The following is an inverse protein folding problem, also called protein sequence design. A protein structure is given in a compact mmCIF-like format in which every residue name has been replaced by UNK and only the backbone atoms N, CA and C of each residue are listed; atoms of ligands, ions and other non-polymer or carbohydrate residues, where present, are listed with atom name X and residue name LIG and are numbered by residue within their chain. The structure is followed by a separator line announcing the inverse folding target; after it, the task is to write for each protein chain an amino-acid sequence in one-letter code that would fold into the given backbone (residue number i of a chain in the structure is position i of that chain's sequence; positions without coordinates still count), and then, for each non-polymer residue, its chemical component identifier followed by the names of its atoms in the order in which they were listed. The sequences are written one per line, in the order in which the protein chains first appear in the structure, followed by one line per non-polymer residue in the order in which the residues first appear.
data_IF_857994938285
#
_entry.id   IF_857994938285
#
_cell.length_a   1.000
_cell.length_b   1.000
_cell.length_c   1.000
_cell.angle_alpha   90.00
_cell.angle_beta   90.00
_cell.angle_gamma   90.00
#
_symmetry.space_group_name_H-M   'P 1'
#
loop_
_entity.id
_entity.type
_entity.pdbx_description
1 polymer ?
#
# COMPACT_ATOMS: atom_id res chain seq x y z
N UNK A 1 -9.39 -22.03 9.82
CA UNK A 1 -9.30 -22.10 8.46
C UNK A 1 -7.71 -21.58 8.25
N UNK A 2 -6.87 -22.76 8.33
CA UNK A 2 -5.19 -22.17 7.63
C UNK A 2 -4.97 -21.90 6.42
N UNK A 3 -5.64 -20.59 5.76
CA UNK A 3 -5.52 -20.22 4.69
C UNK A 3 -3.90 -19.46 4.41
N UNK A 4 -3.64 -19.96 3.32
CA UNK A 4 -2.15 -19.43 2.85
C UNK A 4 -2.72 -18.42 1.83
N UNK A 5 -1.97 -17.24 2.00
CA UNK A 5 -2.12 -16.32 1.13
C UNK A 5 -0.84 -16.19 0.13
N UNK A 6 -0.98 -16.09 -1.07
CA UNK A 6 -0.50 -15.90 -1.90
C UNK A 6 -0.30 -14.55 -2.55
N UNK A 7 0.90 -13.42 -2.68
CA UNK A 7 0.62 -11.93 -3.00
C UNK A 7 1.76 -11.91 -3.58
N UNK A 8 1.72 -10.83 -5.26
CA UNK A 8 2.62 -10.73 -6.16
C UNK A 8 2.45 -9.19 -6.28
N UNK A 9 3.88 -9.10 -6.04
CA UNK A 9 4.09 -7.37 -6.13
C UNK A 9 5.10 -7.21 -7.08
N UNK A 10 4.81 -6.14 -7.77
CA UNK A 10 5.61 -5.55 -8.67
C UNK A 10 5.95 -3.79 -8.40
N UNK A 11 6.90 -3.94 -8.65
CA UNK A 11 7.61 -1.96 -8.17
C UNK A 11 7.91 -0.96 -9.66
N UNK A 12 7.18 -0.51 -9.78
CA UNK A 12 7.33 0.73 -10.71
C UNK A 12 7.60 2.25 -9.87
N UNK A 13 8.53 2.69 -11.19
CA UNK A 13 9.29 4.29 -10.91
C UNK A 13 7.79 5.07 -11.03
N UNK A 14 7.27 5.62 -9.79
CA UNK A 14 6.57 6.60 -9.73
C UNK A 14 6.65 7.50 -10.63
N UNK A 15 7.75 7.86 -11.48
CA UNK A 15 7.56 9.11 -12.64
C UNK A 15 7.51 8.83 -13.58
N UNK A 16 7.74 7.32 -13.69
CA UNK A 16 6.83 6.46 -15.17
C UNK A 16 5.87 6.17 -14.89
N UNK A 17 5.56 5.79 -13.83
CA UNK A 17 3.74 5.59 -13.72
C UNK A 17 2.61 6.42 -13.93
N UNK A 18 3.13 7.88 -13.59
CA UNK A 18 2.40 9.42 -13.08
C UNK A 18 2.58 10.23 -14.56
N UNK A 19 3.40 9.79 -15.61
CA UNK A 19 3.86 10.22 -16.66
C UNK A 19 2.98 9.27 -17.48
N UNK A 20 2.79 8.10 -17.50
CA UNK A 20 1.35 7.46 -18.50
C UNK A 20 0.23 7.60 -18.04
N UNK A 21 -0.04 7.64 -16.60
CA UNK A 21 -1.46 8.04 -16.41
C UNK A 21 -2.14 9.38 -16.67
N UNK A 22 -1.25 10.57 -16.65
CA UNK A 22 -1.28 11.89 -17.35
C UNK A 22 -1.30 12.02 -18.85
N UNK A 23 -0.46 11.26 -19.43
CA UNK A 23 -0.28 11.33 -21.17
C UNK A 23 -0.89 10.35 -21.81
N UNK A 24 -1.91 9.07 -21.24
CA UNK A 24 -2.91 8.30 -21.76
C UNK A 24 -4.39 8.72 -20.82
N UNK A 25 -4.44 9.57 -20.11
CA UNK A 25 -5.87 10.07 -19.04
C UNK A 25 -6.37 8.97 -18.62
N UNK A 26 -5.26 7.77 -18.05
CA UNK A 26 -5.74 6.43 -17.42
C UNK A 26 -6.41 6.65 -16.28
N UNK A 27 -7.80 5.51 -16.07
CA UNK A 27 -8.46 5.80 -15.08
C UNK A 27 -8.55 4.64 -14.81
N UNK A 28 -7.66 4.38 -13.45
CA UNK A 28 -7.70 2.79 -12.74
C UNK A 28 -8.30 2.27 -11.99
N UNK A 29 -9.65 2.64 -11.98
CA UNK A 29 -11.21 2.01 -12.19
C UNK A 29 -11.30 0.70 -13.13
N UNK A 30 -10.47 1.25 -14.76
CA UNK A 30 -10.95 0.55 -15.69
C UNK A 30 -9.95 -0.60 -16.10
N UNK A 31 -10.27 -1.82 -16.29
CA UNK A 31 -9.36 -2.67 -16.48
C UNK A 31 -8.59 -2.73 -17.88
N UNK A 32 -9.05 -1.99 -18.69
CA UNK A 32 -8.00 -2.09 -19.79
C UNK A 32 -6.81 -1.27 -19.44
N UNK A 33 -7.39 0.25 -18.79
CA UNK A 33 -6.33 1.19 -18.41
C UNK A 33 -5.52 0.49 -17.86
N UNK A 34 -5.83 -0.08 -16.50
CA UNK A 34 -4.65 -0.57 -15.36
C UNK A 34 -3.74 -1.83 -16.09
N UNK A 35 -4.66 -2.24 -17.10
CA UNK A 35 -4.00 -3.50 -18.10
C UNK A 35 -2.48 -2.88 -18.73
N UNK A 36 -3.19 -1.78 -19.41
CA UNK A 36 -2.24 -0.73 -20.26
C UNK A 36 -1.35 0.00 -19.13
N UNK A 37 -1.21 0.22 -18.12
CA UNK A 37 -0.60 0.38 -17.01
C UNK A 37 0.31 -0.11 -16.57
N UNK A 38 0.58 -1.60 -16.04
CA UNK A 38 0.75 -2.97 -16.10
C UNK A 38 1.54 -2.96 -17.01
N UNK A 39 1.43 -2.99 -18.42
CA UNK A 39 2.52 -3.43 -19.70
C UNK A 39 3.14 -2.13 -19.51
N UNK A 40 3.00 -1.23 -19.50
CA UNK A 40 4.10 -0.11 -20.28
C UNK A 40 4.98 0.68 -19.11
N UNK A 41 4.31 0.83 -17.41
CA UNK A 41 5.37 1.18 -16.89
C UNK A 41 6.86 0.45 -16.68
N UNK A 42 8.04 1.36 -15.83
CA UNK A 42 8.93 1.29 -15.90
C UNK A 42 9.03 0.39 -14.47
N UNK A 43 9.52 -0.61 -14.85
CA UNK A 43 9.76 -1.64 -13.22
C UNK A 43 11.05 -2.37 -13.27
N UNK A 44 11.47 -2.80 -11.75
CA UNK A 44 12.75 -3.88 -11.98
C UNK A 44 12.48 -4.90 -13.01
N UNK A 45 13.76 -5.38 -13.25
CA UNK A 45 13.37 -6.91 -13.69
C UNK A 45 13.01 -7.97 -13.02
N UNK A 46 13.35 -8.08 -11.31
CA UNK A 46 12.70 -8.65 -10.39
C UNK A 46 11.46 -8.26 -9.86
N UNK A 47 10.63 -9.20 -9.41
CA UNK A 47 9.40 -8.55 -8.51
C UNK A 47 9.19 -9.87 -7.73
N UNK A 48 8.76 -9.39 -6.17
CA UNK A 48 8.35 -10.40 -5.29
C UNK A 48 7.20 -11.61 -5.39
N UNK A 49 7.44 -12.27 -5.28
CA UNK A 49 6.15 -13.20 -4.75
C UNK A 49 6.54 -13.21 -3.01
N UNK A 50 5.50 -13.26 -2.85
CA UNK A 50 5.33 -13.24 -1.13
C UNK A 50 4.31 -14.53 -0.91
N UNK A 51 4.60 -15.52 0.42
CA UNK A 51 3.66 -16.56 0.87
C UNK A 51 3.51 -16.24 1.77
N UNK A 52 2.37 -15.78 2.66
CA UNK A 52 2.04 -15.62 3.84
C UNK A 52 1.11 -17.06 4.40
N UNK A 53 1.26 -17.07 5.31
CA UNK A 53 1.02 -18.30 6.17
C UNK A 53 -0.12 -17.35 7.44
N UNK A 54 -1.22 -17.76 7.14
CA UNK A 54 -2.80 -17.24 7.78
C UNK A 54 -1.81 -17.71 9.49
N UNK A 55 -1.66 -17.49 10.16
CA UNK A 55 -1.18 -17.91 11.75
C UNK A 55 -2.31 -17.63 12.13
N UNK A 56 -3.41 -18.32 12.79
CA UNK A 56 -4.17 -18.30 13.65
C UNK A 56 -3.92 -18.45 14.81
N UNK A 57 -2.79 -17.63 15.83
CA UNK A 57 -2.43 -17.74 16.99
C UNK A 57 -2.48 -16.30 17.69
N UNK A 58 -2.71 -16.28 18.92
CA UNK A 58 -2.45 -14.87 19.66
C UNK A 58 -1.22 -14.08 19.88
N UNK A 59 -0.05 -15.03 18.97
CA UNK A 59 1.23 -14.13 18.99
C UNK A 59 1.91 -13.74 18.38
N UNK A 60 1.35 -13.35 17.30
CA UNK A 60 1.20 -11.92 16.75
C UNK A 60 2.38 -12.33 15.15
N UNK A 61 3.10 -13.37 15.35
CA UNK A 61 4.43 -13.82 14.79
C UNK A 61 3.12 -14.74 13.29
N UNK A 62 3.61 -14.21 12.01
CA UNK A 62 3.10 -14.79 10.76
C UNK A 62 4.49 -15.10 10.36
N UNK A 63 4.14 -16.25 9.35
CA UNK A 63 5.38 -16.81 8.75
C UNK A 63 5.63 -15.82 7.22
N UNK A 64 6.26 -15.68 6.45
CA UNK A 64 6.13 -15.15 5.55
C UNK A 64 7.66 -15.56 5.01
N UNK A 65 7.56 -15.81 3.62
CA UNK A 65 8.44 -16.17 2.36
C UNK A 65 8.55 -15.50 1.20
N UNK A 66 9.41 -14.81 1.17
CA UNK A 66 9.67 -13.96 0.19
C UNK A 66 10.81 -14.48 -0.74
N UNK A 67 10.52 -14.63 -2.21
CA UNK A 67 11.37 -14.68 -3.18
C UNK A 67 11.47 -14.10 -4.45
N UNK A 68 12.39 -13.86 -4.97
CA UNK A 68 12.77 -12.87 -6.06
C UNK A 68 11.68 -13.56 -7.98
N UNK A 69 11.22 -13.44 -8.50
CA UNK A 69 10.35 -13.85 -9.61
C UNK A 69 10.75 -12.78 -11.00
N UNK A 70 10.81 -13.47 -12.26
CA UNK A 70 11.13 -12.24 -13.01
C UNK A 70 9.74 -11.04 -13.42
N UNK A 71 10.00 -9.95 -13.24
CA UNK A 71 8.77 -9.22 -13.38
C UNK A 71 7.93 -9.46 -14.64
N UNK A 72 8.52 -10.30 -15.75
CA UNK A 72 7.47 -10.16 -16.91
C UNK A 72 6.34 -11.67 -16.42
N UNK A 73 6.86 -12.31 -15.44
CA UNK A 73 5.90 -13.27 -15.09
C UNK A 73 4.57 -12.89 -14.15
N UNK A 74 5.03 -12.29 -13.11
CA UNK A 74 4.29 -11.28 -12.01
C UNK A 74 3.53 -10.07 -12.98
N UNK A 75 3.76 -9.63 -14.63
CA UNK A 75 3.28 -8.31 -15.34
C UNK A 75 1.92 -9.56 -15.65
N UNK A 76 2.65 -10.93 -16.19
CA UNK A 76 1.45 -11.83 -17.09
C UNK A 76 0.24 -12.29 -15.95
N UNK A 77 0.43 -12.04 -14.54
CA UNK A 77 -0.42 -12.62 -13.27
C UNK A 77 -0.88 -11.39 -13.65
N UNK A 78 -0.51 -9.95 -13.00
CA UNK A 78 -1.44 -9.07 -12.71
C UNK A 78 -2.30 -8.41 -14.38
N UNK A 79 -2.10 -8.69 -15.13
CA UNK A 79 -2.21 -8.24 -16.94
C UNK A 79 -4.04 -8.87 -16.33
N UNK A 80 -3.61 -10.62 -16.20
CA UNK A 80 -4.90 -11.62 -16.28
C UNK A 80 -5.70 -10.91 -15.02
N UNK A 81 -5.29 -10.65 -14.23
CA UNK A 81 -5.92 -10.23 -12.89
C UNK A 81 -6.79 -9.17 -13.51
N UNK A 82 -6.22 -8.04 -14.05
CA UNK A 82 -6.74 -6.67 -14.71
C UNK A 82 -7.81 -6.98 -15.44
N UNK A 83 -7.73 -7.73 -16.18
CA UNK A 83 -8.83 -8.03 -17.43
C UNK A 83 -9.99 -9.21 -16.22
N UNK A 84 -10.10 -9.97 -15.25
CA UNK A 84 -10.88 -10.72 -14.49
C UNK A 84 -11.69 -10.14 -13.55
N UNK A 85 -10.95 -9.09 -12.77
CA UNK A 85 -11.55 -8.52 -11.86
C UNK A 85 -10.37 -7.52 -11.28
N UNK A 86 -10.42 -6.27 -12.41
CA UNK A 86 -9.53 -4.72 -11.54
C UNK A 86 -9.31 -4.36 -10.41
N UNK A 87 -10.77 -4.61 -9.30
CA UNK A 87 -11.08 -4.52 -8.12
C UNK A 87 -9.78 -5.52 -6.90
N UNK A 88 -9.61 -6.24 -7.57
CA UNK A 88 -8.94 -7.22 -7.07
C UNK A 88 -6.84 -6.70 -6.83
N UNK A 89 -6.49 -5.75 -7.29
CA UNK A 89 -5.47 -5.42 -7.52
C UNK A 89 -5.34 -4.32 -6.88
N UNK A 90 -4.54 -4.18 -6.00
CA UNK A 90 -4.10 -3.30 -4.75
C UNK A 90 -2.71 -2.07 -5.60
N UNK A 91 -3.37 -1.02 -6.07
CA UNK A 91 -2.76 -0.21 -6.67
C UNK A 91 -2.27 1.18 -5.38
N UNK A 92 -1.30 1.39 -4.95
CA UNK A 92 -0.73 2.29 -3.70
C UNK A 92 1.11 2.88 -4.22
N UNK A 93 1.21 4.04 -3.52
CA UNK A 93 2.23 4.96 -3.67
C UNK A 93 2.86 4.29 -2.10
N UNK A 94 4.16 3.91 -2.19
CA UNK A 94 4.71 4.02 -0.68
C UNK A 94 5.94 5.01 -0.33
N UNK A 95 5.91 5.18 0.48
CA UNK A 95 6.31 6.94 1.15
C UNK A 95 7.57 6.03 2.31
N UNK A 96 8.60 6.16 2.72
CA UNK A 96 9.23 5.73 3.81
C UNK A 96 9.39 7.17 4.64
N UNK A 97 9.19 7.49 6.05
CA UNK A 97 9.18 8.27 6.99
C UNK A 97 10.24 8.03 7.97
N UNK A 98 11.51 7.93 8.27
CA UNK A 98 12.27 7.73 9.34
C UNK A 98 11.98 8.89 10.37
N UNK A 99 11.54 8.75 12.14
CA UNK A 99 11.59 9.51 12.77
C UNK A 99 12.56 9.56 13.83
N UNK A 100 13.27 9.94 14.12
CA UNK A 100 14.10 10.29 15.46
C UNK A 100 13.57 11.02 16.58
N UNK A 101 13.30 10.73 18.01
CA UNK A 101 13.07 10.54 18.98
C UNK A 101 13.16 9.94 19.99
N UNK A 102 13.85 10.83 21.07
CA UNK A 102 13.97 10.12 22.16
C UNK A 102 15.51 9.26 22.23
N UNK A 103 16.29 9.28 21.17
CA UNK A 103 17.30 8.67 21.09
C UNK A 103 17.21 7.55 20.19
N UNK A 104 15.71 7.30 20.00
CA UNK A 104 15.45 5.52 19.17
C UNK A 104 15.01 5.98 17.62
N UNK A 105 15.01 5.68 16.77
CA UNK A 105 14.37 5.67 14.79
C UNK A 105 13.13 5.19 15.18
N UNK A 106 12.39 5.33 15.00
CA UNK A 106 11.31 5.00 14.09
C UNK A 106 11.29 4.42 12.60
N UNK A 107 10.73 3.65 12.02
CA UNK A 107 10.40 3.82 10.36
C UNK A 107 9.11 3.75 9.89
N UNK A 108 8.52 4.55 9.23
CA UNK A 108 7.01 4.25 8.96
C UNK A 108 6.94 4.43 7.44
N UNK A 109 6.29 3.42 7.36
CA UNK A 109 6.29 2.84 5.46
C UNK A 109 4.30 4.02 5.52
N UNK A 110 4.09 4.65 4.48
CA UNK A 110 2.54 5.04 4.73
C UNK A 110 2.59 4.59 2.61
N UNK A 111 1.54 4.20 3.04
CA UNK A 111 0.56 3.87 1.42
C UNK A 111 -0.22 4.69 1.77
N UNK A 112 -0.24 4.80 0.75
CA UNK A 112 -1.31 6.05 -0.20
C UNK A 112 -2.23 5.28 -1.38
N UNK A 113 -3.17 4.76 -1.54
CA UNK A 113 -4.03 4.00 -2.23
C UNK A 113 -4.78 4.57 -3.37
N UNK A 114 -4.44 4.43 -3.87
CA UNK A 114 -5.14 4.50 -5.74
C UNK A 114 -6.39 3.39 -6.06
N UNK A 115 -6.75 3.69 -7.40
CA UNK A 115 -7.91 3.03 -7.71
C UNK A 115 -9.33 2.87 -6.53
N UNK A 116 -9.80 1.73 -6.99
CA UNK A 116 -10.55 0.80 -5.66
C UNK A 116 -10.73 1.27 -4.60
N UNK A 117 -9.30 1.39 -4.51
CA UNK A 117 -9.18 1.41 -2.48
C UNK A 117 -8.80 3.26 -2.14
N UNK A 118 -9.09 4.01 -3.49
CA UNK A 118 -8.47 5.81 -3.11
C UNK A 118 -9.90 6.24 -2.21
N UNK A 119 -9.67 7.57 -1.46
CA UNK A 119 -8.18 8.23 -0.94
C UNK A 119 -7.54 7.14 0.34
N UNK A 120 -8.11 6.50 0.67
CA UNK A 120 -7.42 5.74 1.58
C UNK A 120 -5.69 5.90 2.16
N UNK A 121 -5.24 6.27 3.10
CA UNK A 121 -3.73 5.97 3.60
C UNK A 121 -3.75 5.35 4.43
N UNK A 122 -2.74 4.32 4.64
CA UNK A 122 -2.53 4.02 5.88
C UNK A 122 -1.09 4.08 5.98
N UNK A 123 -0.40 4.20 7.50
CA UNK A 123 0.76 4.18 7.64
C UNK A 123 1.19 2.98 8.59
N UNK A 124 2.23 2.13 8.62
CA UNK A 124 2.48 1.02 9.11
C UNK A 124 4.24 1.10 10.13
N UNK A 125 4.06 1.36 10.80
CA UNK A 125 5.46 0.88 11.83
C UNK A 125 5.89 0.20 11.55
N UNK A 126 7.49 -0.65 11.02
CA UNK A 126 8.31 -1.37 10.65
C UNK A 126 9.13 -1.97 11.96
N UNK A 127 9.01 -1.31 13.17
CA UNK A 127 9.74 -1.51 14.25
C UNK A 127 8.96 -2.74 15.21
N UNK A 128 9.72 -3.54 14.76
CA UNK A 128 9.02 -4.45 15.93
C UNK A 128 9.25 -5.24 17.61
N UNK A 129 8.97 -3.60 18.08
CA UNK A 129 9.23 -3.78 19.94
C UNK A 129 7.92 -3.87 20.25
N UNK A 130 8.28 -3.79 21.25
CA UNK A 130 6.60 -4.15 22.32
C UNK A 130 6.17 -2.38 22.54
N UNK A 131 4.99 -2.01 22.10
CA UNK A 131 4.79 -0.58 21.43
C UNK A 131 4.17 0.03 22.76
N UNK A 132 5.31 0.32 23.99
CA UNK A 132 4.87 0.90 25.22
C UNK A 132 4.84 2.61 24.91
N UNK A 133 6.43 2.74 23.95
CA UNK A 133 6.75 4.00 23.75
C UNK A 133 6.44 3.98 22.41
N UNK A 134 5.58 3.52 21.11
CA UNK A 134 5.26 4.11 19.95
C UNK A 134 5.33 5.67 19.52
N UNK A 135 6.34 6.46 19.01
CA UNK A 135 6.32 7.36 18.39
C UNK A 135 4.97 7.81 17.29
N UNK A 136 4.00 8.13 17.64
CA UNK A 136 3.07 8.35 16.71
C UNK A 136 3.06 9.44 16.09
N UNK A 137 3.24 9.59 14.38
CA UNK A 137 3.26 10.92 14.03
C UNK A 137 2.20 11.54 13.81
N UNK A 138 1.59 12.77 14.05
CA UNK A 138 0.33 13.65 14.03
C UNK A 138 -0.36 13.72 12.77
N UNK A 139 0.48 12.80 11.35
CA UNK A 139 -0.39 12.48 10.79
C UNK A 139 -1.22 11.65 10.83
N UNK A 140 -0.88 10.63 11.68
CA UNK A 140 -1.62 9.33 11.88
C UNK A 140 -2.99 9.90 13.13
N UNK A 141 -4.10 9.86 12.64
CA UNK A 141 -5.27 9.95 12.94
C UNK A 141 -6.44 9.21 13.85
N UNK A 142 -6.07 8.09 13.47
CA UNK A 142 -6.84 6.42 13.83
C UNK A 142 -5.69 5.24 13.78
N UNK A 143 -5.53 4.65 15.32
CA UNK A 143 -5.24 3.29 15.43
C UNK A 143 -5.78 2.09 14.88
N UNK A 144 -5.48 1.43 13.63
CA UNK A 144 -6.56 0.09 13.34
C UNK A 144 -5.62 -0.86 13.38
N UNK A 145 -4.61 -0.66 14.20
CA UNK A 145 -3.76 -2.32 14.51
C UNK A 145 -4.82 -3.11 14.86
N UNK A 146 -4.65 -4.80 13.99
CA UNK A 146 -5.03 -5.54 14.04
C UNK A 146 -6.85 -5.62 13.14
N UNK A 147 -7.24 -4.55 13.12
CA UNK A 147 -8.60 -4.54 11.85
C UNK A 147 -8.05 -5.65 10.93
N UNK A 148 -8.76 -6.24 10.18
CA UNK A 148 -8.56 -7.00 9.20
C UNK A 148 -8.91 -6.34 8.07
N UNK A 149 -10.04 -5.26 8.35
CA UNK A 149 -10.11 -4.72 6.87
C UNK A 149 -9.33 -3.72 6.47
N UNK A 150 -8.29 -3.49 6.69
CA UNK A 150 -7.48 -2.56 6.82
C UNK A 150 -6.29 -3.08 5.95
N UNK A 151 -6.24 -4.55 6.15
CA UNK A 151 -5.30 -5.18 5.65
C UNK A 151 -5.74 -5.59 3.67
N UNK A 152 -4.80 -5.54 3.29
CA UNK A 152 -4.03 -5.58 1.71
C UNK A 152 -5.11 -6.64 1.21
N UNK A 153 -4.92 -7.82 2.01
CA UNK A 153 -5.79 -9.00 1.30
C UNK A 153 -7.00 -8.82 1.51
N UNK A 154 -7.72 -7.85 2.61
CA UNK A 154 -9.26 -7.59 2.59
C UNK A 154 -9.80 -6.74 1.50
N UNK A 155 -8.93 -5.28 1.70
CA UNK A 155 -8.99 -4.69 0.48
C UNK A 155 -8.81 -5.39 -1.03
N UNK A 156 -8.11 -6.26 -1.52
CA UNK A 156 -8.04 -7.09 -2.67
C UNK A 156 -9.63 -7.62 -2.74
N UNK A 157 -10.66 -7.52 -2.15
CA UNK A 157 -11.60 -8.63 -2.30
C UNK A 157 -12.81 -7.36 -1.41
N UNK A 158 -12.56 -6.93 -1.02
CA UNK A 158 -13.69 -6.05 -0.35
C UNK A 158 -12.80 -4.16 -1.02
N UNK A 159 -12.68 -4.07 -1.65
CA UNK A 159 -12.41 -2.57 -2.02
C UNK A 159 -13.28 -1.84 -1.11
N UNK A 160 -12.12 -0.71 -0.31
CA UNK A 160 -12.33 1.06 0.31
C UNK A 160 -13.82 1.52 0.01
N UNK A 161 -14.13 1.73 -1.74
CA UNK A 161 -15.16 2.21 -2.60
C UNK A 161 -15.85 1.54 -2.30
N UNK A 162 -16.06 0.53 -1.98
CA UNK A 162 -17.68 -0.22 -1.57
C UNK A 162 -17.63 -0.55 -0.27
N UNK A 163 -17.51 0.05 0.78
CA UNK A 163 -17.74 0.24 2.35
C UNK A 163 -18.74 0.56 2.28
N UNK A 164 -19.63 0.50 3.30
CA UNK A 164 -21.14 1.38 3.70
C UNK A 164 -20.84 2.37 4.22
N UNK A 165 -19.66 2.14 5.21
CA UNK A 165 -19.20 3.20 6.01
C UNK A 165 -18.00 3.84 5.78
N UNK A 166 -17.42 3.88 4.45
CA UNK A 166 -16.50 4.50 3.98
C UNK A 166 -16.55 5.98 4.25
N UNK A 167 -17.78 6.95 4.49
CA UNK A 167 -17.75 8.03 4.67
C UNK A 167 -17.77 8.40 6.32
N UNK A 168 -18.53 7.55 7.02
CA UNK A 168 -18.14 7.86 8.22
C UNK A 168 -16.64 7.63 8.66
N UNK A 169 -15.53 6.40 7.79
CA UNK A 169 -14.28 6.46 7.70
C UNK A 169 -13.40 7.98 7.51
N UNK A 170 -13.51 8.22 6.52
CA UNK A 170 -13.15 9.40 6.03
C UNK A 170 -13.45 10.71 6.53
N UNK A 171 -14.76 10.93 7.28
CA UNK A 171 -14.95 12.08 8.29
C UNK A 171 -14.41 11.97 9.57
N UNK A 172 -14.02 10.83 9.64
CA UNK A 172 -13.61 10.71 11.18
C UNK A 172 -11.84 11.35 10.81
N UNK A 173 -11.27 10.89 9.45
CA UNK A 173 -10.15 11.62 9.56
C UNK A 173 -10.31 12.86 8.71
N UNK A 174 -10.65 13.95 9.80
CA UNK A 174 -10.88 15.41 9.33
C UNK A 174 -9.17 15.59 9.17
N UNK A 175 -8.91 15.83 7.73
CA UNK A 175 -7.96 16.66 7.27
C UNK A 175 -8.12 18.09 7.55
N UNK A 176 -7.73 18.17 8.87
CA UNK A 176 -7.40 19.88 8.74
C UNK A 176 -6.66 20.56 7.61
N UNK A 177 -6.66 21.14 6.78
CA UNK A 177 -6.44 22.06 5.83
C UNK A 177 -5.04 22.10 6.08
N UNK A 178 -3.98 21.78 6.81
CA UNK A 178 -3.17 22.53 7.00
C UNK A 178 -1.68 21.36 6.30
N UNK A 179 -2.33 20.50 5.48
CA UNK A 179 -1.65 20.08 4.00
C UNK A 179 -1.49 21.30 3.04
N UNK A 180 -1.11 22.56 3.29
CA UNK A 180 -1.18 23.26 2.02
C UNK A 180 0.16 23.41 2.04
N UNK A 181 0.40 23.01 0.88
CA UNK A 181 1.76 23.17 0.08
C UNK A 181 3.10 23.70 0.90
N UNK A 182 3.45 22.83 1.93
CA UNK A 182 4.88 23.08 1.89
C UNK A 182 5.62 21.95 1.93
N UNK A 183 6.31 21.82 0.64
CA UNK A 183 7.60 21.47 0.11
C UNK A 183 8.20 20.80 1.61
N UNK A 184 8.46 19.04 0.88
CA UNK A 184 9.36 18.53 1.97
C UNK A 184 10.63 19.50 1.68
N UNK A 185 11.37 19.73 2.47
CA UNK A 185 12.56 20.37 2.32
C UNK A 185 13.62 18.99 2.85
N UNK A 186 13.88 18.25 2.06
CA UNK A 186 15.03 17.61 2.93
C UNK A 186 16.23 18.73 3.40
N UNK A 187 16.61 18.21 4.86
CA UNK A 187 17.40 19.11 5.11
C UNK A 187 18.52 17.83 5.23
N UNK A 188 19.29 18.18 4.52
CA UNK A 188 20.98 17.80 4.27
C UNK A 188 21.37 17.75 5.73
N UNK A 189 21.79 16.93 6.02
CA UNK A 189 22.43 16.88 7.36
C UNK A 189 24.12 17.19 7.24
N UNK A 190 24.72 18.30 8.14
CA UNK A 190 26.22 18.45 7.90
C UNK A 190 26.55 17.54 9.32
#
# INVERSE_FOLDING_TARGET
DDSCGIRVRMEASLQSVEHIIRTHGLNLKRSDDVAYLIEHCDCSEDSLLTIKESGGGCSGVRYEKETTVSTNVVRSILMHLAHRDVSAIILKERYSHIVSFQKRTWSWEIDVFQGFNAPLVLAECEDAAPVTDLFIPKFCEREVTGDIQFTNAYLAVHPFSTWANRDSVLSSLSFSNEFGANTFEATDGN
#
